data_IF_301752935490
#
_entry.id   IF_301752935490
#
_cell.length_a   1.000
_cell.length_b   1.000
_cell.length_c   1.000
_cell.angle_alpha   90.00
_cell.angle_beta   90.00
_cell.angle_gamma   90.00
#
_symmetry.space_group_name_H-M   'P 1'
#
loop_
_entity.id
_entity.type
_entity.pdbx_description
1 polymer ?
#
# COMPACT_ATOMS: atom_id res chain seq x y z
N UNK A 1 3.50 -26.53 -7.81
CA UNK A 1 4.39 -26.42 -7.17
C UNK A 1 4.08 -24.96 -6.48
N UNK A 2 3.98 -25.18 -5.01
CA UNK A 2 3.33 -23.99 -4.09
C UNK A 2 4.80 -22.98 -3.88
N UNK A 3 4.99 -22.26 -4.70
CA UNK A 3 6.14 -21.48 -4.37
C UNK A 3 5.90 -20.79 -2.73
N UNK A 4 7.05 -21.27 -2.23
CA UNK A 4 6.64 -20.44 -0.66
C UNK A 4 7.33 -18.81 -0.23
N UNK A 5 6.40 -18.33 -1.17
CA UNK A 5 7.05 -16.71 -1.22
C UNK A 5 7.25 -16.23 0.40
N UNK A 6 8.03 -15.89 0.16
CA UNK A 6 8.63 -15.22 1.66
C UNK A 6 7.74 -14.16 2.20
N UNK A 7 7.40 -14.51 3.28
CA UNK A 7 5.94 -13.76 4.15
C UNK A 7 7.18 -12.52 4.91
N UNK A 8 7.37 -11.24 5.03
CA UNK A 8 8.25 -9.86 5.39
C UNK A 8 6.74 -9.36 5.92
N UNK A 9 7.17 -9.45 7.76
CA UNK A 9 6.38 -8.39 8.84
C UNK A 9 6.63 -7.50 8.94
N UNK A 10 5.87 -6.66 9.77
CA UNK A 10 6.43 -4.89 9.94
C UNK A 10 7.44 -4.71 10.45
N UNK A 11 8.22 -5.50 11.53
CA UNK A 11 9.84 -4.75 11.57
C UNK A 11 10.97 -5.27 10.62
N UNK A 12 10.51 -6.34 9.59
CA UNK A 12 11.31 -6.77 8.77
C UNK A 12 11.28 -5.32 7.26
N UNK A 13 9.95 -5.07 7.31
CA UNK A 13 9.60 -4.16 6.28
C UNK A 13 10.38 -2.44 7.22
N UNK A 14 9.93 -2.30 8.11
CA UNK A 14 10.53 -0.81 8.46
C UNK A 14 12.28 -0.83 8.03
N UNK A 15 12.88 -1.86 8.25
CA UNK A 15 14.21 -2.63 8.52
C UNK A 15 14.16 -2.27 6.98
N UNK A 16 13.50 -2.99 6.29
CA UNK A 16 14.08 -2.79 4.22
C UNK A 16 13.78 -1.36 4.20
N UNK A 17 12.87 -0.47 4.43
CA UNK A 17 12.43 1.00 4.34
C UNK A 17 13.79 1.68 4.86
N UNK A 18 14.47 1.72 6.09
CA UNK A 18 15.35 2.06 6.58
C UNK A 18 16.82 1.79 5.55
N UNK A 19 17.37 0.86 5.27
CA UNK A 19 18.20 0.19 4.48
C UNK A 19 17.39 1.06 3.05
N UNK A 20 16.89 0.89 1.98
CA UNK A 20 16.68 2.09 0.99
C UNK A 20 16.98 3.36 0.59
N UNK A 21 17.14 3.27 1.64
CA UNK A 21 17.19 5.28 2.53
C UNK A 21 18.05 5.93 3.19
N UNK A 22 18.83 4.49 3.12
CA UNK A 22 20.05 4.99 3.91
C UNK A 22 21.21 5.87 3.27
N UNK A 23 20.57 6.11 2.39
CA UNK A 23 21.70 7.47 1.33
C UNK A 23 20.96 8.22 1.38
N UNK A 24 20.22 8.72 1.87
CA UNK A 24 19.31 10.07 1.81
C UNK A 24 19.13 10.56 3.38
N UNK A 25 19.78 11.85 4.06
CA UNK A 25 19.70 12.21 5.49
C UNK A 25 18.74 12.67 5.68
N UNK A 26 17.59 13.20 4.85
CA UNK A 26 16.43 13.17 5.20
C UNK A 26 15.58 12.00 5.69
N UNK A 27 15.49 11.45 4.47
CA UNK A 27 14.65 9.71 4.97
C UNK A 27 15.43 9.17 5.66
N UNK A 28 16.57 8.98 6.16
CA UNK A 28 17.46 8.32 7.31
C UNK A 28 16.58 8.76 8.73
N UNK A 29 16.68 10.65 8.84
CA UNK A 29 15.56 10.72 9.94
C UNK A 29 14.50 10.41 10.14
N UNK A 30 13.74 10.33 9.36
CA UNK A 30 12.27 9.86 9.18
C UNK A 30 12.18 8.39 9.17
N UNK A 31 12.97 7.52 8.89
CA UNK A 31 12.91 5.63 8.87
C UNK A 31 12.16 4.95 10.34
N UNK A 32 12.86 5.77 11.26
CA UNK A 32 12.52 5.34 12.61
C UNK A 32 10.93 5.41 12.42
N UNK A 33 10.35 6.52 12.21
CA UNK A 33 8.49 6.82 11.97
C UNK A 33 7.79 5.70 11.31
N UNK A 34 8.48 5.05 10.56
CA UNK A 34 7.76 4.46 9.63
C UNK A 34 6.52 3.03 10.27
N UNK A 35 6.98 2.79 11.79
CA UNK A 35 5.78 1.85 12.02
C UNK A 35 4.52 3.40 11.86
N UNK A 36 4.93 4.09 13.29
CA UNK A 36 3.62 4.81 13.62
C UNK A 36 2.73 5.80 12.22
N UNK A 37 3.97 5.86 11.10
CA UNK A 37 2.96 6.37 10.00
C UNK A 37 2.34 5.41 9.33
N UNK A 38 2.64 3.91 9.32
CA UNK A 38 1.74 2.94 8.42
C UNK A 38 0.67 2.88 10.04
N UNK A 39 0.57 3.05 11.32
CA UNK A 39 -0.33 3.06 12.00
C UNK A 39 -1.30 3.99 11.58
N UNK A 40 -0.96 5.66 11.48
CA UNK A 40 -1.79 6.50 11.51
C UNK A 40 -2.73 6.90 9.72
N UNK A 41 -2.05 5.68 8.68
CA UNK A 41 -2.69 5.34 7.62
C UNK A 41 -3.64 4.35 7.70
N UNK A 42 -3.68 3.08 8.66
CA UNK A 42 -4.23 2.08 8.72
C UNK A 42 -5.39 2.15 9.60
N UNK A 43 -4.84 2.90 10.83
CA UNK A 43 -5.86 2.74 11.99
C UNK A 43 -6.93 4.38 11.96
N UNK A 44 -5.90 5.56 11.73
CA UNK A 44 -6.91 6.67 11.46
C UNK A 44 -6.99 6.94 10.39
N UNK A 45 -6.52 6.27 9.48
CA UNK A 45 -7.56 6.52 8.10
C UNK A 45 -8.27 5.15 7.38
N UNK A 46 -8.12 4.42 7.12
CA UNK A 46 -8.20 3.46 6.49
C UNK A 46 -9.10 2.72 6.70
N UNK A 47 -9.07 2.19 8.62
CA UNK A 47 -9.98 1.72 9.31
C UNK A 47 -11.68 2.38 9.10
N UNK A 48 -11.48 3.68 9.56
CA UNK A 48 -11.98 4.41 9.87
C UNK A 48 -13.77 5.08 8.49
N UNK A 49 -12.30 4.96 7.12
CA UNK A 49 -13.37 5.06 5.88
C UNK A 49 -13.45 3.70 5.89
N UNK A 50 -13.72 2.74 5.47
CA UNK A 50 -13.79 1.37 6.14
C UNK A 50 -15.38 1.25 6.75
N UNK A 51 -14.87 1.85 8.04
CA UNK A 51 -16.53 1.58 9.07
C UNK A 51 -17.11 2.21 8.48
N UNK A 52 -17.29 3.58 8.38
CA UNK A 52 -18.47 4.36 7.85
C UNK A 52 -18.77 4.19 6.83
N UNK A 53 -18.35 3.16 5.11
CA UNK A 53 -18.61 2.75 4.46
C UNK A 53 -19.82 1.29 4.23
N UNK A 54 -18.79 0.61 5.80
CA UNK A 54 -19.58 -0.81 6.00
C UNK A 54 -21.52 0.05 6.61
N UNK A 55 -21.25 0.98 7.92
CA UNK A 55 -22.26 1.38 8.46
C UNK A 55 -23.68 1.74 7.22
N UNK A 56 -23.18 2.72 6.48
CA UNK A 56 -24.28 3.56 5.38
C UNK A 56 -24.24 2.64 4.12
N UNK A 57 -23.60 1.68 4.34
CA UNK A 57 -23.74 0.37 2.88
C UNK A 57 -23.65 0.69 1.61
N UNK A 58 -22.98 1.70 1.67
CA UNK A 58 -21.42 2.33 0.40
C UNK A 58 -20.56 1.42 0.13
N UNK A 59 -20.68 0.64 -0.77
CA UNK A 59 -19.15 -0.19 -1.83
C UNK A 59 -19.24 0.46 -3.11
N UNK A 60 -18.24 0.00 -3.61
CA UNK A 60 -16.76 -0.17 -3.50
C UNK A 60 -15.86 1.80 -2.59
N UNK A 61 -15.44 1.29 -1.51
CA UNK A 61 -14.26 2.03 -0.64
C UNK A 61 -13.28 2.38 -1.57
N UNK A 62 -12.98 3.42 -2.37
CA UNK A 62 -11.66 3.77 -3.17
C UNK A 62 -10.43 4.29 -2.01
N UNK A 63 -9.36 3.25 -1.46
CA UNK A 63 -8.22 3.39 -1.04
C UNK A 63 -6.97 4.26 -1.83
N UNK A 64 -6.33 4.86 -2.08
CA UNK A 64 -5.13 5.57 -2.39
C UNK A 64 -5.14 5.66 -3.96
N UNK A 65 -6.61 6.05 -4.86
CA UNK A 65 -6.67 5.84 -5.72
C UNK A 65 -6.52 4.92 -6.62
N UNK A 66 -6.00 3.80 -5.68
CA UNK A 66 -5.14 2.66 -6.15
C UNK A 66 -6.09 1.52 -6.47
N UNK A 67 -6.80 1.50 -5.38
CA UNK A 67 -7.57 -0.13 -4.32
C UNK A 67 -9.10 0.29 -4.06
N UNK A 68 -9.80 -0.19 -5.42
CA UNK A 68 -11.07 -0.24 -4.64
C UNK A 68 -11.54 -1.56 -3.47
N UNK A 69 -11.88 -1.38 -3.42
CA UNK A 69 -12.34 -2.47 -2.21
C UNK A 69 -13.85 -2.66 -1.68
N UNK A 70 -14.02 -3.76 -1.60
CA UNK A 70 -15.87 -4.43 -1.83
C UNK A 70 -15.78 -4.94 -0.56
N UNK A 71 -16.89 -4.69 0.05
CA UNK A 71 -17.15 -5.48 0.97
C UNK A 71 -18.53 -5.93 0.80
N UNK A 72 -18.59 -7.19 1.52
CA UNK A 72 -20.50 -7.50 1.95
C UNK A 72 -20.45 -8.45 3.01
N UNK A 73 -21.33 -8.80 3.57
CA UNK A 73 -21.83 -9.76 4.90
C UNK A 73 -22.05 -11.01 4.12
N UNK A 74 -21.32 -11.93 4.79
CA UNK A 74 -22.39 -13.35 4.50
C UNK A 74 -23.48 -13.53 4.81
N UNK A 75 -24.25 -14.15 4.19
CA UNK A 75 -25.72 -14.16 4.83
C UNK A 75 -25.91 -15.43 5.37
N UNK A 76 -24.94 -16.34 6.36
CA UNK A 76 -25.06 -17.26 6.69
C UNK A 76 -24.39 -17.08 8.42
N UNK A 77 -22.95 -16.55 8.12
CA UNK A 77 -22.64 -16.13 9.47
C UNK A 77 -22.32 -15.16 9.74
N UNK A 78 -22.91 -14.03 8.76
CA UNK A 78 -22.77 -12.79 9.00
C UNK A 78 -21.33 -11.47 8.77
N UNK A 79 -20.55 -12.69 8.68
CA UNK A 79 -18.77 -11.98 8.58
C UNK A 79 -18.76 -11.51 7.45
N UNK A 80 -17.78 -10.14 7.67
CA UNK A 80 -17.56 -9.29 6.68
C UNK A 80 -16.35 -9.66 5.80
N UNK A 81 -16.78 -9.82 4.40
CA UNK A 81 -15.80 -10.20 3.50
C UNK A 81 -15.31 -8.87 3.17
N UNK A 82 -14.17 -8.72 3.27
CA UNK A 82 -13.27 -7.64 2.24
C UNK A 82 -12.69 -7.90 1.30
N UNK A 83 -12.35 -7.71 0.13
CA UNK A 83 -11.69 -7.88 -0.90
C UNK A 83 -11.36 -6.36 -1.80
N UNK A 84 -9.74 -6.68 -1.86
CA UNK A 84 -9.72 -5.33 -2.54
C UNK A 84 -9.15 -5.70 -4.53
N UNK A 85 -9.69 -4.67 -4.99
CA UNK A 85 -9.24 -4.97 -6.72
C UNK A 85 -8.44 -3.17 -6.97
N UNK A 86 -7.58 -3.51 -8.42
CA UNK A 86 -7.15 -2.41 -8.82
C UNK A 86 -8.79 -1.47 -9.07
N UNK A 87 -8.44 -0.39 -8.77
CA UNK A 87 -9.40 0.84 -9.03
C UNK A 87 -9.98 1.07 -10.51
N UNK A 88 -9.00 0.81 -11.13
CA UNK A 88 -9.07 1.06 -12.87
C UNK A 88 -8.06 0.05 -13.16
N UNK A 89 -9.23 -1.02 -14.32
CA UNK A 89 -8.24 -1.24 -14.92
C UNK A 89 -7.19 -1.21 -15.68
N UNK A 90 -6.98 0.07 -16.00
CA UNK A 90 -5.55 1.04 -16.43
C UNK A 90 -4.64 0.97 -15.62
N UNK A 91 -4.91 1.67 -13.91
CA UNK A 91 -3.68 1.84 -12.98
C UNK A 91 -2.94 0.67 -12.82
N UNK A 92 -3.71 -0.29 -12.40
CA UNK A 92 -2.70 -1.70 -12.03
C UNK A 92 -2.02 -2.25 -13.51
N UNK A 93 -2.72 -2.01 -14.35
CA UNK A 93 -2.01 -2.28 -16.11
C UNK A 93 -0.84 -1.72 -16.54
N UNK A 94 -0.88 -0.29 -16.28
CA UNK A 94 0.11 -0.08 -16.52
C UNK A 94 1.37 0.15 -15.78
N UNK A 95 1.02 0.28 -14.35
CA UNK A 95 1.59 -0.66 -13.23
C UNK A 95 3.02 -1.55 -13.59
N UNK A 96 1.67 -2.55 -14.31
CA UNK A 96 2.46 -3.96 -14.54
C UNK A 96 3.46 -3.79 -15.72
N UNK A 97 2.78 -2.90 -16.76
CA UNK A 97 3.66 -2.45 -18.07
C UNK A 97 4.89 -1.83 -17.85
N UNK A 98 4.87 -0.99 -17.07
CA UNK A 98 5.91 -0.30 -16.60
C UNK A 98 7.62 -1.23 -16.25
N UNK A 99 7.17 -2.25 -15.37
CA UNK A 99 7.60 -3.22 -14.73
C UNK A 99 7.83 -4.07 -16.06
N UNK A 100 7.57 -4.51 -17.14
CA UNK A 100 7.72 -5.30 -18.13
C UNK A 100 8.67 -4.55 -18.60
N UNK A 101 8.28 -3.01 -19.02
CA UNK A 101 9.41 -2.37 -19.70
C UNK A 101 10.46 -2.01 -19.14
N UNK A 102 10.74 -2.11 -17.91
CA UNK A 102 11.70 -2.18 -16.94
C UNK A 102 12.32 -3.44 -17.01
N UNK A 103 12.17 -4.35 -17.64
CA UNK A 103 12.87 -5.80 -17.63
C UNK A 103 12.95 -6.32 -16.58
N UNK A 104 11.34 -6.19 -16.45
CA UNK A 104 11.13 -7.38 -15.06
C UNK A 104 11.93 -7.09 -13.75
N UNK A 105 11.92 -5.81 -13.72
CA UNK A 105 12.32 -4.97 -12.42
C UNK A 105 11.89 -3.87 -12.01
N UNK A 106 11.67 -3.26 -10.95
CA UNK A 106 11.45 -2.01 -10.12
C UNK A 106 12.15 -0.79 -10.42
N UNK A 107 11.55 -0.11 -11.31
CA UNK A 107 12.44 1.01 -12.24
C UNK A 107 12.24 2.27 -11.36
N UNK A 108 12.96 3.71 -11.35
CA UNK A 108 12.18 4.80 -11.25
C UNK A 108 10.99 5.35 -11.58
N UNK A 109 10.98 4.94 -12.73
CA UNK A 109 9.53 5.27 -12.94
C UNK A 109 8.47 4.52 -12.94
N UNK A 110 8.45 3.51 -12.66
CA UNK A 110 7.71 2.70 -12.06
C UNK A 110 7.31 3.06 -10.41
N UNK A 111 7.92 3.69 -10.06
CA UNK A 111 7.61 4.66 -8.63
C UNK A 111 7.14 5.16 -8.59
N UNK A 112 8.06 6.07 -9.52
CA UNK A 112 7.10 7.95 -10.17
C UNK A 112 5.84 7.52 -10.39
N UNK A 113 5.53 6.66 -11.39
CA UNK A 113 3.80 5.96 -12.03
C UNK A 113 3.62 5.61 -10.37
N UNK A 114 3.52 4.97 -9.72
CA UNK A 114 2.59 4.36 -8.65
C UNK A 114 2.11 6.13 -7.94
N UNK A 115 3.53 6.45 -7.49
CA UNK A 115 3.13 8.01 -7.16
C UNK A 115 2.48 8.63 -7.52
N UNK A 116 2.39 8.93 -8.90
CA UNK A 116 1.62 9.90 -9.77
C UNK A 116 -0.24 9.28 -9.57
N UNK A 117 -0.45 8.30 -9.17
CA UNK A 117 -1.32 7.54 -8.81
C UNK A 117 -2.41 8.03 -7.55
N UNK A 118 -1.18 7.11 -6.84
CA UNK A 118 -1.68 7.02 -5.30
C UNK A 118 -1.49 9.13 -4.63
N UNK A 119 -0.43 9.75 -4.80
CA UNK A 119 -0.30 11.34 -4.45
C UNK A 119 -1.16 12.34 -5.80
N UNK A 120 -2.36 11.27 -6.22
CA UNK A 120 -2.84 12.19 -7.17
C UNK A 120 -3.29 13.68 -6.63
N UNK A 121 -3.14 14.76 -7.23
CA UNK A 121 -3.31 16.35 -6.67
C UNK A 121 -4.32 16.63 -6.36
N UNK A 122 -5.91 16.11 -6.26
CA UNK A 122 -7.33 16.43 -6.29
C UNK A 122 -7.21 15.87 -4.74
N UNK A 123 -6.86 14.79 -4.26
CA UNK A 123 -7.20 13.90 -2.94
C UNK A 123 -5.49 13.47 -2.16
N UNK A 124 -4.57 14.07 -3.20
CA UNK A 124 -3.53 13.60 -1.66
C UNK A 124 -3.19 14.93 -0.45
N UNK A 125 -3.28 16.28 -1.31
CA UNK A 125 -2.89 17.22 -0.18
C UNK A 125 -4.26 16.90 0.99
N UNK A 126 -5.53 16.76 0.57
CA UNK A 126 -6.82 16.65 1.41
C UNK A 126 -6.10 15.01 2.78
N UNK A 127 -5.49 14.24 2.09
CA UNK A 127 -5.24 12.89 2.84
C UNK A 127 -3.92 13.34 3.57
N UNK A 128 -3.26 14.16 3.01
CA UNK A 128 -2.23 14.93 4.00
C UNK A 128 -1.92 15.52 5.19
N UNK A 129 -3.39 16.59 5.10
CA UNK A 129 -3.47 17.26 5.75
C UNK A 129 -4.66 16.77 7.06
N UNK A 130 -5.30 15.60 6.93
CA UNK A 130 -6.07 15.06 7.85
C UNK A 130 -5.30 13.96 8.63
N UNK A 131 -4.31 13.56 8.11
CA UNK A 131 -3.44 12.56 9.21
C UNK A 131 -2.21 13.29 10.03
N UNK A 132 -1.84 14.99 9.34
CA UNK A 132 -1.32 15.61 10.01
C UNK A 132 -1.91 15.81 11.22
N UNK A 133 -3.50 16.53 10.82
CA UNK A 133 -4.32 17.11 11.60
C UNK A 133 -4.61 15.63 12.62
N UNK A 134 -4.83 14.42 12.64
CA UNK A 134 -5.10 13.05 13.22
C UNK A 134 -3.73 12.96 14.08
N UNK A 135 -2.41 13.07 14.03
CA UNK A 135 -1.19 13.17 14.48
C UNK A 135 -1.18 13.76 15.87
N UNK A 136 -1.61 15.55 14.90
CA UNK A 136 -1.82 16.98 16.16
C UNK A 136 -3.05 16.13 16.90
N UNK A 137 -4.25 15.36 16.98
CA UNK A 137 -5.11 15.23 17.78
C UNK A 137 -4.90 14.66 18.75
N UNK A 138 -4.05 13.19 18.40
CA UNK A 138 -3.06 12.41 18.94
C UNK A 138 -1.53 12.88 19.44
N UNK A 139 -1.06 13.71 19.90
CA UNK A 139 -0.04 14.17 19.84
C UNK A 139 0.85 13.88 20.78
N UNK A 140 0.18 12.88 22.18
CA UNK A 140 0.43 12.11 23.11
C UNK A 140 1.05 10.77 22.82
N UNK A 141 0.31 10.08 21.45
CA UNK A 141 0.61 9.14 20.80
C UNK A 141 1.49 8.78 19.57
N UNK A 142 1.74 9.83 18.63
CA UNK A 142 2.62 10.03 17.53
C UNK A 142 3.52 11.03 17.82
N UNK A 143 4.61 10.89 17.57
CA UNK A 143 5.61 12.01 16.63
C UNK A 143 5.54 13.65 16.33
N UNK A 144 6.12 14.09 16.51
CA UNK A 144 5.73 15.87 16.14
C UNK A 144 6.13 15.55 14.79
N UNK A 145 6.66 15.12 14.57
CA UNK A 145 7.63 14.98 13.26
C UNK A 145 6.64 14.47 12.35
N UNK A 146 5.60 13.71 12.75
CA UNK A 146 4.26 13.44 11.95
C UNK A 146 3.13 14.16 11.74
N UNK A 147 2.87 15.33 11.87
CA UNK A 147 2.53 16.67 11.84
C UNK A 147 2.80 17.06 11.12
N UNK A 148 3.83 17.55 10.59
CA UNK A 148 4.61 17.91 9.22
C UNK A 148 4.45 17.28 8.19
N UNK A 149 3.53 17.95 7.11
CA UNK A 149 2.89 17.95 5.85
C UNK A 149 4.12 17.05 4.81
N UNK A 150 5.10 17.59 4.72
CA UNK A 150 6.24 17.05 4.23
C UNK A 150 6.77 16.06 4.47
N UNK A 151 6.90 15.99 5.75
CA UNK A 151 7.65 14.37 6.19
C UNK A 151 6.44 13.57 6.20
N UNK A 152 5.31 13.38 6.17
CA UNK A 152 4.19 12.44 6.00
C UNK A 152 4.26 11.92 4.60
N UNK A 153 4.96 13.19 3.44
CA UNK A 153 4.74 13.03 2.10
C UNK A 153 6.40 12.35 1.74
N UNK A 154 6.64 12.64 2.22
CA UNK A 154 8.07 11.76 2.14
C UNK A 154 8.07 10.22 2.96
N UNK A 155 7.12 10.00 3.70
CA UNK A 155 6.58 8.19 4.29
C UNK A 155 6.49 7.57 3.13
N UNK A 156 5.22 8.51 2.91
CA UNK A 156 4.57 8.10 1.74
C UNK A 156 5.36 7.62 0.81
N UNK A 157 6.30 8.34 0.03
CA UNK A 157 7.24 7.70 -0.94
C UNK A 157 8.07 6.33 -0.33
N UNK A 158 8.44 6.76 0.54
CA UNK A 158 9.54 5.14 1.49
C UNK A 158 8.91 4.30 1.39
N UNK A 159 7.71 4.26 1.80
CA UNK A 159 6.83 3.13 2.14
C UNK A 159 6.22 2.28 1.16
N UNK A 160 5.76 2.93 -0.14
CA UNK A 160 5.45 2.88 -1.17
C UNK A 160 6.34 2.15 -2.01
N UNK A 161 7.56 3.17 -2.35
CA UNK A 161 8.51 2.43 -3.30
C UNK A 161 9.08 1.62 -2.67
N UNK A 162 9.21 0.72 -1.37
CA UNK A 162 10.07 -0.34 -0.65
C UNK A 162 8.87 -1.23 -0.97
N UNK A 163 7.46 -0.96 -0.92
CA UNK A 163 6.28 -2.36 -0.96
C UNK A 163 6.86 -2.51 -2.49
N UNK A 164 7.00 -1.69 -3.34
CA UNK A 164 7.03 -1.86 -4.65
C UNK A 164 8.45 -3.51 -5.22
N UNK A 165 9.36 -2.56 -4.77
CA UNK A 165 10.78 -3.86 -4.29
C UNK A 165 10.66 -4.95 -3.66
N UNK A 166 10.04 -4.67 -2.63
CA UNK A 166 9.72 -6.00 -1.81
C UNK A 166 8.59 -7.21 -2.39
N UNK A 167 7.51 -6.74 -3.19
CA UNK A 167 6.43 -7.57 -3.89
C UNK A 167 7.23 -7.73 -5.02
N UNK A 168 7.80 -7.05 -5.77
CA UNK A 168 8.16 -7.58 -7.59
C UNK A 168 9.28 -8.06 -7.80
N UNK A 169 10.41 -7.73 -6.88
CA UNK A 169 11.69 -7.87 -6.87
C UNK A 169 12.12 -9.23 -6.66
N UNK A 170 11.53 -9.05 -5.09
CA UNK A 170 12.06 -9.72 -3.89
C UNK A 170 10.73 -10.75 -3.78
N UNK A 171 9.55 -10.73 -4.44
CA UNK A 171 8.64 -11.71 -4.61
C UNK A 171 8.37 -12.25 -3.40
N UNK A 172 7.97 -11.58 -2.62
CA UNK A 172 7.55 -11.14 -1.19
C UNK A 172 6.18 -11.34 -0.81
N UNK A 173 5.73 -11.37 -0.20
CA UNK A 173 4.64 -10.94 0.39
C UNK A 173 4.25 -10.17 1.87
N UNK A 174 4.39 -9.24 1.85
CA UNK A 174 4.59 -8.16 2.78
C UNK A 174 2.97 -8.19 3.46
N UNK A 175 3.27 -8.41 4.95
CA UNK A 175 2.37 -8.22 5.93
C UNK A 175 2.26 -6.70 6.61
N UNK A 176 1.31 -6.05 6.81
CA UNK A 176 1.51 -4.93 7.52
C UNK A 176 0.65 -4.68 8.49
N UNK A 177 0.68 -4.83 10.09
CA UNK A 177 -0.35 -5.59 10.83
C UNK A 177 -2.00 -4.25 10.52
N UNK A 178 -1.57 -2.88 10.40
CA UNK A 178 -1.93 -1.86 10.74
C UNK A 178 -2.93 -1.72 9.13
N UNK A 179 -2.70 -2.52 8.28
CA UNK A 179 -3.37 -1.84 6.92
C UNK A 179 -3.31 -3.16 6.04
N UNK A 180 -2.78 -4.27 6.17
CA UNK A 180 -3.11 -5.18 5.60
C UNK A 180 -1.82 -5.71 4.67
N UNK A 181 -1.99 -6.77 3.97
CA UNK A 181 -1.06 -7.76 2.94
C UNK A 181 -0.85 -7.28 1.47
N UNK A 182 0.29 -6.57 1.14
CA UNK A 182 0.52 -6.43 -0.18
C UNK A 182 1.58 -7.46 -0.76
N UNK A 183 1.26 -8.07 -2.07
CA UNK A 183 1.59 -8.91 -2.65
C UNK A 183 1.92 -8.45 -4.50
N UNK A 184 3.03 -9.17 -5.14
CA UNK A 184 3.07 -8.91 -6.58
C UNK A 184 2.00 -10.35 -7.07
N UNK A 185 0.74 -10.37 -7.60
CA UNK A 185 -0.15 -11.87 -7.24
C UNK A 185 -0.33 -11.70 -8.87
N UNK A 186 -0.85 -13.31 -9.77
CA UNK A 186 -0.68 -13.26 -10.75
C UNK A 186 -2.10 -14.67 -10.95
N UNK A 187 -2.58 -13.69 -11.90
CA UNK A 187 -4.12 -14.19 -12.59
C UNK A 187 -4.04 -15.42 -12.43
N UNK A 188 -4.34 -16.88 -12.25
CA UNK A 188 -4.32 -18.21 -12.40
C UNK A 188 -5.50 -18.18 -13.93
N UNK A 189 -4.92 -18.77 -14.88
CA UNK A 189 -5.69 -19.24 -15.90
C UNK A 189 -4.84 -18.65 -17.43
N UNK A 190 -3.60 -18.12 -17.60
CA UNK A 190 -3.05 -18.21 -18.57
C UNK A 190 -1.82 -19.05 -18.63
N UNK A 191 -2.59 -20.83 -19.16
CA UNK A 191 -1.41 -21.43 -19.08
C UNK A 191 -0.44 -21.77 -20.26
N UNK A 192 -0.84 -20.34 -20.82
CA UNK A 192 0.04 -20.58 -22.15
C UNK A 192 0.64 -19.08 -22.53
N UNK A 193 1.13 -18.48 -20.92
CA UNK A 193 2.05 -17.30 -21.42
C UNK A 193 3.69 -18.03 -21.63
N UNK A 194 3.86 -17.81 -22.99
CA UNK A 194 5.29 -18.32 -23.16
C UNK A 194 6.26 -16.75 -23.00
N UNK A 195 7.15 -17.31 -22.30
CA UNK A 195 8.41 -16.51 -21.42
C UNK A 195 8.01 -16.45 -19.64
N UNK A 196 9.24 -16.53 -19.20
CA UNK A 196 9.27 -16.84 -17.58
C UNK A 196 8.30 -15.28 -17.31
N UNK A 197 7.89 -15.86 -15.92
CA UNK A 197 6.89 -15.06 -15.18
C UNK A 197 5.89 -13.95 -16.05
N UNK A 198 4.55 -14.58 -16.10
CA UNK A 198 3.36 -13.62 -16.51
C UNK A 198 3.57 -12.23 -15.85
N UNK A 199 2.86 -10.69 -16.61
CA UNK A 199 3.60 -9.93 -15.30
C UNK A 199 2.56 -9.58 -14.26
N UNK A 200 2.76 -9.88 -13.33
CA UNK A 200 1.65 -9.72 -12.06
C UNK A 200 1.49 -8.79 -11.63
N UNK A 201 0.38 -8.22 -11.13
CA UNK A 201 -0.30 -7.18 -10.51
C UNK A 201 -0.23 -6.71 -9.06
N UNK A 202 -0.01 -5.61 -8.87
CA UNK A 202 0.18 -5.36 -6.88
C UNK A 202 -0.97 -5.49 -6.49
N UNK A 203 -1.57 -6.41 -5.44
CA UNK A 203 -2.82 -6.46 -4.99
C UNK A 203 -2.28 -6.48 -3.56
N UNK A 204 -3.66 -5.93 -3.07
CA UNK A 204 -3.95 -5.54 -1.62
C UNK A 204 -4.93 -6.21 -0.98
N UNK A 205 -4.41 -6.80 -0.16
CA UNK A 205 -5.40 -7.46 0.89
C UNK A 205 -5.85 -7.13 2.44
N UNK A 206 -6.93 -5.85 2.31
CA UNK A 206 -6.82 -4.95 3.87
C UNK A 206 -6.98 -6.12 4.47
N UNK A 207 -6.64 -5.78 5.82
CA UNK A 207 -6.92 -5.65 7.33
C UNK A 207 -7.54 -5.36 7.83
N UNK A 208 -8.83 -6.11 7.49
CA UNK A 208 -10.16 -5.02 8.37
C UNK A 208 -11.31 -6.44 8.88
N UNK A 209 -11.70 -5.82 10.16
CA UNK A 209 -12.02 -7.16 10.65
C UNK A 209 -13.95 -7.02 10.59
#
# INVERSE_FOLDING_TARGET
MTDNKKTMKDKDFCTAVAERFSGDATATKLAPLVAEFLELLGTEHFTPMMELSVKNGESPVVFLNFWKINWRKEKATRELIVNATCSTKTAGRKLTEHFVSGGNKVTPAMCDYLYSVIGHPGSFPKLIQMLSKRAKQKSSFYDRNLIIGKNLTLLFRMVFDTLLHETFDNGAVVHLSDLGTFENSYKIGRKNATNDRPPGYFQFTPNFP
#
